data_IF_188081493531
#
_entry.id   IF_188081493531
#
_cell.length_a   1.000
_cell.length_b   1.000
_cell.length_c   1.000
_cell.angle_alpha   90.00
_cell.angle_beta   90.00
_cell.angle_gamma   90.00
#
_symmetry.space_group_name_H-M   'P 1'
#
loop_
_entity.id
_entity.type
_entity.pdbx_description
1 polymer ?
#
# COMPACT_ATOMS: atom_id res chain seq x y z
N UNK A 1 3.06 12.97 36.05
CA UNK A 1 2.92 12.37 34.61
C UNK A 1 1.59 12.90 34.58
N UNK A 2 0.45 13.39 33.20
CA UNK A 2 -0.48 13.32 33.06
C UNK A 2 -1.01 12.68 32.20
N UNK A 3 -2.38 12.14 33.32
CA UNK A 3 -2.91 11.00 32.60
C UNK A 3 -3.92 11.99 31.56
N UNK A 4 -4.60 11.03 30.60
CA UNK A 4 -5.26 11.22 29.37
C UNK A 4 -6.30 10.09 28.92
N UNK A 5 -7.47 10.80 28.44
CA UNK A 5 -8.24 9.71 28.13
C UNK A 5 -8.25 8.97 26.54
N UNK A 6 -8.02 7.82 26.82
CA UNK A 6 -7.36 7.09 25.63
C UNK A 6 -8.07 7.14 24.28
N UNK A 7 -9.58 7.05 24.40
CA UNK A 7 -10.25 7.24 23.04
C UNK A 7 -10.02 8.86 22.29
N UNK A 8 -10.29 9.65 23.39
CA UNK A 8 -10.43 11.27 22.89
C UNK A 8 -8.76 11.88 22.01
N UNK A 9 -7.35 11.02 22.82
CA UNK A 9 -6.29 11.38 22.92
C UNK A 9 -6.12 10.79 21.39
N UNK A 10 -6.53 9.82 21.16
CA UNK A 10 -6.28 8.93 19.58
C UNK A 10 -7.34 9.92 18.43
N UNK A 11 -8.32 9.88 19.01
CA UNK A 11 -9.58 11.22 17.54
C UNK A 11 -8.54 11.98 17.42
N UNK A 12 -8.11 13.38 18.82
CA UNK A 12 -7.23 14.36 18.68
C UNK A 12 -6.32 14.34 17.76
N UNK A 13 -5.53 12.97 17.75
CA UNK A 13 -4.14 12.50 16.83
C UNK A 13 -4.59 12.40 15.66
N UNK A 14 -5.45 11.58 15.24
CA UNK A 14 -5.73 11.32 13.96
C UNK A 14 -6.19 12.86 13.40
N UNK A 15 -7.43 13.17 14.03
CA UNK A 15 -7.43 14.79 13.83
C UNK A 15 -6.47 16.03 13.21
N UNK A 16 -5.84 16.01 13.97
CA UNK A 16 -4.36 16.96 14.25
C UNK A 16 -3.12 16.27 13.01
N UNK A 17 -3.22 14.87 12.84
CA UNK A 17 -2.45 14.11 12.18
C UNK A 17 -2.47 14.60 10.59
N UNK A 18 -1.93 15.29 9.88
CA UNK A 18 -2.17 15.67 8.31
C UNK A 18 -0.68 15.56 7.59
N UNK A 19 -0.90 14.82 6.42
CA UNK A 19 0.42 15.07 5.81
C UNK A 19 1.16 16.16 5.54
N UNK A 20 2.46 16.24 5.15
CA UNK A 20 2.69 17.99 4.18
C UNK A 20 1.94 17.55 3.23
N UNK A 21 1.00 18.97 2.95
CA UNK A 21 0.44 18.66 1.69
C UNK A 21 1.47 19.08 0.19
N UNK A 22 2.46 19.60 0.08
CA UNK A 22 2.86 20.22 -0.93
C UNK A 22 4.37 18.40 -1.15
N UNK A 23 4.79 17.62 0.14
CA UNK A 23 4.89 16.18 0.15
C UNK A 23 3.74 15.49 -1.06
N UNK A 24 2.51 15.62 -0.17
CA UNK A 24 1.57 14.84 -0.58
C UNK A 24 1.65 15.18 -2.12
N UNK A 25 1.17 16.59 -2.92
CA UNK A 25 1.09 16.94 -4.05
C UNK A 25 2.28 16.07 -5.15
N UNK A 26 3.49 16.17 -4.55
CA UNK A 26 5.10 15.53 -4.73
C UNK A 26 4.64 14.04 -5.33
N UNK A 27 4.24 13.86 -4.00
CA UNK A 27 4.35 12.07 -4.13
C UNK A 27 2.82 11.46 -5.24
N UNK A 28 2.19 12.08 -5.29
CA UNK A 28 0.77 11.69 -5.97
C UNK A 28 1.18 12.48 -7.63
N UNK A 29 1.61 13.04 -8.18
CA UNK A 29 2.79 13.57 -9.15
C UNK A 29 3.74 12.52 -9.77
N UNK A 30 5.07 12.11 -8.76
CA UNK A 30 5.60 11.03 -9.15
C UNK A 30 5.19 9.66 -9.18
N UNK A 31 3.94 9.23 -8.30
CA UNK A 31 3.35 7.60 -8.24
C UNK A 31 3.02 7.62 -9.54
N UNK A 32 2.35 9.03 -10.33
CA UNK A 32 1.67 8.96 -11.94
C UNK A 32 2.76 8.81 -12.61
N UNK A 33 3.59 9.35 -12.59
CA UNK A 33 4.95 9.05 -13.78
C UNK A 33 5.00 7.99 -13.78
N UNK A 34 5.83 7.60 -12.82
CA UNK A 34 5.99 5.89 -12.12
C UNK A 34 4.97 4.88 -13.13
N UNK A 35 4.18 5.16 -12.69
CA UNK A 35 2.88 4.06 -13.14
C UNK A 35 3.04 4.62 -14.88
N UNK A 36 2.53 5.19 -15.34
CA UNK A 36 2.46 5.91 -16.54
C UNK A 36 3.78 5.07 -17.93
N UNK A 37 5.01 5.34 -16.96
CA UNK A 37 6.42 4.65 -17.65
C UNK A 37 6.47 2.71 -17.45
N UNK A 38 5.44 2.45 -16.56
CA UNK A 38 5.42 0.92 -16.12
C UNK A 38 4.16 -0.08 -16.70
N UNK A 39 3.16 1.26 -17.13
CA UNK A 39 2.02 0.88 -18.21
C UNK A 39 2.57 0.63 -19.69
N UNK A 40 3.35 2.43 -19.91
CA UNK A 40 3.98 1.85 -21.28
C UNK A 40 4.62 1.27 -21.71
N UNK A 41 5.24 0.41 -20.15
CA UNK A 41 6.23 -0.29 -21.17
C UNK A 41 5.69 -1.87 -20.91
N UNK A 42 4.52 -2.13 -20.66
CA UNK A 42 3.27 -3.24 -20.83
C UNK A 42 3.09 -3.03 -21.89
N UNK A 43 2.82 -2.10 -22.43
CA UNK A 43 2.01 -1.84 -23.63
C UNK A 43 2.76 -2.61 -24.68
N UNK A 44 4.37 -1.90 -24.62
CA UNK A 44 5.51 -1.96 -25.64
C UNK A 44 5.70 -3.68 -25.52
N UNK A 45 5.73 -4.20 -24.38
CA UNK A 45 5.77 -5.55 -24.47
C UNK A 45 4.11 -6.52 -24.82
N UNK A 46 3.11 -5.81 -24.89
CA UNK A 46 2.26 -6.36 -25.54
C UNK A 46 1.38 -7.09 -24.59
N UNK A 47 1.61 -6.63 -23.01
CA UNK A 47 1.47 -7.55 -22.07
C UNK A 47 -0.21 -7.53 -21.88
N UNK A 48 -0.86 -8.56 -21.22
CA UNK A 48 -2.26 -9.17 -21.26
C UNK A 48 -2.57 -8.01 -20.16
N UNK A 49 -1.59 -7.68 -19.27
CA UNK A 49 -2.32 -6.10 -18.26
C UNK A 49 -1.90 -5.02 -18.74
N UNK A 50 -1.71 -4.86 -19.62
CA UNK A 50 -1.43 -3.18 -20.48
C UNK A 50 -2.66 -2.65 -19.98
N UNK A 51 -3.43 -3.02 -19.92
CA UNK A 51 -5.20 -2.01 -19.68
C UNK A 51 -5.53 -2.46 -18.43
N UNK A 52 -4.79 -2.93 -17.49
CA UNK A 52 -5.76 -3.31 -15.92
C UNK A 52 -4.81 -2.45 -15.51
N UNK A 53 -3.74 -1.77 -15.70
CA UNK A 53 -2.69 -1.03 -14.29
C UNK A 53 -3.48 0.32 -14.19
N UNK A 54 -4.27 1.19 -14.48
CA UNK A 54 -5.06 2.02 -14.22
C UNK A 54 -5.26 2.16 -12.52
N UNK A 55 -5.84 1.16 -11.72
CA UNK A 55 -5.75 1.37 -10.23
C UNK A 55 -4.91 1.26 -9.70
N UNK A 56 -3.38 0.77 -10.17
CA UNK A 56 -2.67 0.77 -9.41
C UNK A 56 -2.33 1.90 -8.82
N UNK A 57 -2.31 3.50 -9.14
CA UNK A 57 -2.20 4.69 -8.37
C UNK A 57 -2.70 4.51 -6.78
N UNK A 58 -4.09 3.81 -6.70
CA UNK A 58 -4.94 4.00 -5.51
C UNK A 58 -3.96 2.85 -4.13
N UNK A 59 -3.09 2.04 -4.84
CA UNK A 59 -2.17 0.57 -4.45
C UNK A 59 -1.13 1.53 -3.61
N UNK A 60 -0.93 3.06 -4.06
CA UNK A 60 0.59 3.41 -3.88
C UNK A 60 0.74 4.06 -2.31
N UNK A 61 1.74 3.94 -1.41
CA UNK A 61 2.03 4.45 -0.44
C UNK A 61 3.63 5.16 -0.32
N UNK A 62 3.52 6.56 -0.15
CA UNK A 62 4.90 6.96 -0.08
C UNK A 62 5.43 6.81 1.32
N UNK A 63 6.81 6.47 1.63
CA UNK A 63 7.55 5.96 2.79
C UNK A 63 8.75 6.76 2.75
N UNK A 64 8.93 7.32 3.85
CA UNK A 64 10.13 8.01 4.82
C UNK A 64 10.30 7.78 6.08
N UNK A 65 11.09 6.52 6.43
CA UNK A 65 11.32 6.57 7.63
C UNK A 65 10.32 6.57 8.33
N UNK A 66 9.98 6.92 9.58
CA UNK A 66 8.83 6.88 10.53
C UNK A 66 7.40 7.61 9.67
N UNK A 67 7.72 8.60 8.39
CA UNK A 67 6.39 8.91 7.80
C UNK A 67 5.97 8.26 6.90
N UNK A 68 4.96 7.75 6.51
CA UNK A 68 3.93 7.20 5.70
C UNK A 68 3.06 8.33 4.86
N UNK A 69 3.12 8.21 3.55
CA UNK A 69 1.53 9.35 3.33
C UNK A 69 0.88 8.07 1.69
N UNK A 70 0.09 7.88 1.40
CA UNK A 70 -1.03 7.64 0.95
C UNK A 70 -2.37 8.18 0.16
N UNK A 71 -2.91 7.68 -0.96
CA UNK A 71 -4.45 8.16 -1.44
C UNK A 71 -5.01 8.10 -0.46
N UNK A 72 -6.37 9.15 -0.27
CA UNK A 72 -7.28 8.62 0.39
C UNK A 72 -8.27 7.63 0.50
N UNK A 73 -8.25 7.37 -0.70
CA UNK A 73 -8.91 6.60 -1.22
C UNK A 73 -7.92 4.84 -1.84
N UNK A 74 -7.38 4.89 -0.73
CA UNK A 74 -6.11 3.65 -0.80
C UNK A 74 -6.64 2.32 -1.14
N UNK A 75 -6.02 1.66 -1.79
CA UNK A 75 -6.22 0.00 -1.96
C UNK A 75 -5.09 -1.11 -1.80
N UNK A 76 -5.85 -2.14 -1.24
CA UNK A 76 -4.53 -3.07 -1.26
C UNK A 76 -4.88 -4.10 -2.39
N UNK A 77 -5.97 -3.84 -3.40
CA UNK A 77 -6.50 -4.93 -4.28
C UNK A 77 -5.79 -4.37 -5.62
N UNK A 78 -5.57 -4.84 -6.78
CA UNK A 78 -5.44 -4.11 -7.82
C UNK A 78 -6.71 -4.85 -8.98
N UNK A 79 -7.73 -4.10 -9.01
CA UNK A 79 -9.05 -4.92 -9.17
C UNK A 79 -9.00 -4.69 -10.78
N UNK A 80 -9.28 -5.93 -11.69
CA UNK A 80 -9.51 -6.60 -12.88
C UNK A 80 -11.07 -6.75 -13.05
N UNK A 81 -11.24 -5.93 -14.10
CA UNK A 81 -12.84 -5.98 -14.79
C UNK A 81 -12.57 -6.70 -15.84
N UNK A 82 -12.67 -8.72 -15.93
CA UNK A 82 -12.57 -8.78 -17.24
C UNK A 82 -13.68 -8.71 -18.12
N UNK A 83 -13.33 -8.33 -19.58
CA UNK A 83 -14.55 -7.96 -20.84
C UNK A 83 -15.18 -9.36 -21.01
N UNK A 84 -15.79 -10.02 -20.36
CA UNK A 84 -16.23 -11.65 -20.26
C UNK A 84 -17.31 -11.83 -19.37
N UNK A 85 -18.56 -12.60 -20.12
CA UNK A 85 -19.07 -12.81 -19.17
C UNK A 85 -19.04 -14.03 -18.74
N UNK A 86 -19.24 -14.74 -17.05
CA UNK A 86 -18.08 -15.61 -16.30
C UNK A 86 -19.72 -16.34 -15.62
N UNK A 87 -19.66 -17.41 -15.60
CA UNK A 87 -20.67 -18.11 -14.66
C UNK A 87 -19.61 -18.56 -13.13
N UNK A 88 -20.60 -18.17 -12.00
CA UNK A 88 -20.05 -18.09 -11.12
C UNK A 88 -20.46 -19.67 -10.10
N UNK A 89 -19.87 -20.66 -9.46
CA UNK A 89 -20.27 -21.91 -8.45
C UNK A 89 -19.62 -21.09 -6.93
N UNK A 90 -20.06 -20.78 -6.32
CA UNK A 90 -20.31 -20.69 -4.81
C UNK A 90 -19.82 -21.49 -3.86
N UNK A 91 -19.12 -21.56 -2.89
CA UNK A 91 -19.01 -22.11 -1.72
C UNK A 91 -19.42 -21.68 -0.47
N UNK A 92 -20.42 -21.84 0.13
CA UNK A 92 -20.74 -21.06 1.56
C UNK A 92 -19.82 -21.56 2.35
N UNK A 93 -19.37 -22.80 2.75
CA UNK A 93 -18.63 -23.17 3.68
C UNK A 93 -17.35 -22.47 3.79
N UNK A 94 -16.86 -22.69 2.49
CA UNK A 94 -15.45 -21.63 2.23
C UNK A 94 -15.37 -20.60 2.05
N UNK A 95 -16.58 -20.03 1.99
CA UNK A 95 -17.05 -18.73 1.29
C UNK A 95 -16.13 -17.92 0.01
N UNK A 96 -15.67 -19.24 -0.59
CA UNK A 96 -14.80 -19.08 -1.75
C UNK A 96 -16.05 -19.05 -3.22
N UNK A 97 -15.50 -18.75 -4.36
CA UNK A 97 -16.21 -18.87 -5.59
C UNK A 97 -15.29 -19.23 -6.70
N UNK A 98 -15.59 -20.01 -8.05
CA UNK A 98 -15.09 -20.75 -8.58
C UNK A 98 -15.84 -19.91 -10.28
N UNK A 99 -15.53 -19.24 -11.07
CA UNK A 99 -15.41 -18.77 -11.70
C UNK A 99 -14.96 -19.43 -13.38
N UNK A 100 -15.99 -19.30 -14.52
CA UNK A 100 -15.92 -20.46 -15.26
C UNK A 100 -16.66 -19.61 -16.75
N UNK A 101 -16.56 -20.22 -17.58
CA UNK A 101 -16.32 -19.72 -18.93
C UNK A 101 -16.16 -21.21 -19.59
N UNK A 102 -17.07 -21.41 -20.24
CA UNK A 102 -16.51 -22.62 -21.88
C UNK A 102 -16.33 -22.68 -22.82
N UNK A 103 -15.06 -23.24 -23.33
CA UNK A 103 -14.75 -23.01 -24.47
C UNK A 103 -14.01 -21.66 -24.65
N UNK A 104 -12.95 -21.31 -23.43
CA UNK A 104 -12.63 -19.68 -23.37
C UNK A 104 -10.81 -20.07 -23.27
N UNK A 105 -9.94 -19.63 -24.48
CA UNK A 105 -8.41 -20.15 -24.33
C UNK A 105 -8.16 -18.42 -24.28
N UNK A 106 -7.82 -18.24 -22.93
CA UNK A 106 -7.35 -17.39 -22.13
C UNK A 106 -6.27 -17.57 -21.19
N UNK A 107 -4.79 -16.81 -20.82
CA UNK A 107 -3.86 -17.07 -20.04
C UNK A 107 -4.06 -17.02 -18.72
N UNK A 108 -5.50 -16.69 -18.73
CA UNK A 108 -5.94 -16.56 -16.99
C UNK A 108 -6.45 -17.63 -16.26
N UNK A 109 -7.23 -18.58 -17.73
CA UNK A 109 -7.87 -20.24 -17.31
C UNK A 109 -6.81 -20.87 -17.01
N UNK A 110 -7.48 -22.22 -16.75
CA UNK A 110 -6.94 -23.37 -17.02
C UNK A 110 -8.02 -24.48 -16.76
N UNK A 111 -7.75 -24.86 -18.04
CA UNK A 111 -9.53 -25.61 -18.71
C UNK A 111 -10.19 -24.28 -18.47
N UNK A 112 -11.83 -24.65 -18.27
CA UNK A 112 -12.58 -23.81 -18.40
C UNK A 112 -13.11 -22.80 -17.15
N UNK A 113 -11.74 -22.98 -16.24
CA UNK A 113 -11.71 -21.80 -15.22
C UNK A 113 -11.11 -20.95 -14.90
N UNK A 114 -11.32 -19.67 -14.96
CA UNK A 114 -10.47 -18.22 -14.48
C UNK A 114 -9.53 -18.83 -12.94
N UNK A 115 -8.25 -18.83 -13.47
CA UNK A 115 -7.50 -19.44 -12.22
C UNK A 115 -6.45 -18.43 -11.57
N UNK A 116 -6.72 -18.00 -10.14
CA UNK A 116 -5.37 -17.02 -9.18
C UNK A 116 -3.93 -17.39 -9.68
N UNK A 117 -3.39 -18.64 -9.46
CA UNK A 117 -2.54 -18.96 -9.68
C UNK A 117 -2.15 -18.37 -11.21
N UNK A 118 -2.92 -18.94 -12.14
CA UNK A 118 -2.11 -18.55 -13.64
C UNK A 118 -1.93 -17.26 -13.39
N UNK A 119 -3.31 -16.10 -12.89
CA UNK A 119 -2.93 -14.57 -13.33
C UNK A 119 -1.85 -14.31 -12.47
N UNK A 120 -1.39 -14.49 -11.29
CA UNK A 120 -0.02 -14.05 -10.69
C UNK A 120 0.86 -14.55 -11.12
N UNK A 121 1.25 -15.53 -11.79
CA UNK A 121 2.61 -15.80 -12.52
C UNK A 121 2.66 -15.36 -13.60
N UNK A 122 1.44 -15.16 -14.29
CA UNK A 122 1.70 -14.39 -15.38
C UNK A 122 2.04 -13.08 -14.99
N UNK A 123 1.20 -12.45 -14.23
CA UNK A 123 1.76 -10.47 -13.98
C UNK A 123 2.92 -10.80 -13.05
N UNK A 124 3.28 -11.43 -12.93
CA UNK A 124 5.12 -11.87 -12.23
C UNK A 124 5.85 -11.38 -13.34
N UNK A 125 5.63 -12.22 -14.01
CA UNK A 125 6.12 -12.71 -15.60
C UNK A 125 6.69 -10.95 -16.50
N UNK A 126 5.04 -10.50 -16.73
CA UNK A 126 4.92 -9.63 -17.16
C UNK A 126 5.56 -7.69 -16.36
N UNK A 127 5.05 -7.92 -15.31
CA UNK A 127 6.28 -7.21 -14.97
C UNK A 127 7.70 -7.23 -14.55
N UNK A 128 8.23 -8.30 -13.86
CA UNK A 128 9.49 -8.23 -14.10
C UNK A 128 10.17 -8.00 -15.49
N UNK A 129 9.65 -8.27 -16.69
CA UNK A 129 10.21 -7.99 -17.78
C UNK A 129 10.07 -6.50 -17.80
N UNK A 130 8.86 -5.64 -17.56
CA UNK A 130 8.53 -4.76 -17.59
C UNK A 130 9.22 -3.59 -17.17
N UNK A 131 9.42 -3.94 -15.72
CA UNK A 131 10.30 -3.47 -14.83
C UNK A 131 11.73 -3.30 -14.80
N UNK A 132 12.24 -4.54 -15.15
CA UNK A 132 13.34 -4.43 -16.02
C UNK A 132 14.04 -4.35 -17.08
N UNK A 133 13.17 -3.51 -18.00
CA UNK A 133 13.25 -2.50 -18.85
C UNK A 133 13.13 -1.18 -18.92
N UNK A 134 12.23 -0.87 -17.97
CA UNK A 134 12.25 0.50 -17.02
C UNK A 134 13.40 1.04 -16.50
N UNK A 135 14.17 2.05 -16.98
CA UNK A 135 15.08 2.49 -16.47
C UNK A 135 14.79 3.62 -15.13
N UNK A 136 16.05 4.29 -14.73
CA UNK A 136 15.10 5.36 -13.55
C UNK A 136 14.12 6.27 -14.24
N UNK A 137 13.94 6.29 -13.33
CA UNK A 137 12.70 7.65 -13.76
C UNK A 137 13.34 8.51 -12.86
N UNK A 138 13.37 9.78 -13.88
CA UNK A 138 13.25 11.04 -12.82
C UNK A 138 11.85 11.57 -12.72
N UNK A 139 11.69 12.25 -11.02
CA UNK A 139 10.29 12.54 -10.75
C UNK A 139 10.29 14.18 -11.16
N UNK A 140 9.14 14.86 -11.22
CA UNK A 140 9.29 15.92 -11.60
C UNK A 140 10.12 17.37 -10.71
N UNK A 141 9.94 16.71 -9.40
CA UNK A 141 11.06 17.96 -8.77
C UNK A 141 13.04 17.31 -8.47
N UNK A 142 12.53 16.64 -9.34
CA UNK A 142 14.46 15.98 -9.28
C UNK A 142 14.37 15.12 -8.65
N UNK A 143 13.65 14.19 -7.89
CA UNK A 143 14.39 13.15 -7.31
C UNK A 143 14.31 12.29 -8.49
N UNK A 144 15.09 11.17 -8.45
CA UNK A 144 15.22 9.85 -9.46
C UNK A 144 15.22 8.65 -8.44
N UNK A 145 14.22 7.93 -9.58
CA UNK A 145 14.25 6.43 -8.80
C UNK A 145 14.62 5.04 -9.37
N UNK A 146 14.87 4.29 -8.65
CA UNK A 146 15.08 3.14 -9.08
C UNK A 146 13.83 1.77 -8.94
N UNK A 147 13.80 1.46 -9.68
CA UNK A 147 12.33 0.55 -9.72
C UNK A 147 13.22 -0.98 -9.43
N UNK A 148 12.18 -1.49 -8.85
CA UNK A 148 12.50 -2.82 -8.53
C UNK A 148 10.90 -3.53 -8.13
N UNK A 149 10.70 -5.06 -8.48
CA UNK A 149 9.71 -5.09 -8.92
C UNK A 149 10.29 -6.74 -7.72
N UNK A 150 9.15 -7.27 -6.61
CA UNK A 150 9.01 -7.98 -5.85
C UNK A 150 7.59 -8.85 -5.72
N UNK A 151 7.92 -9.95 -5.63
CA UNK A 151 6.26 -10.82 -5.14
C UNK A 151 6.42 -11.43 -3.96
N UNK A 152 5.12 -11.67 -3.23
CA UNK A 152 5.41 -12.58 -2.00
C UNK A 152 4.95 -14.08 -2.05
N UNK A 153 5.03 -14.59 -1.99
CA UNK A 153 5.25 -16.27 -3.23
C UNK A 153 4.81 -17.74 -2.49
N UNK A 154 4.01 -18.06 -2.03
CA UNK A 154 3.55 -19.09 -1.00
C UNK A 154 3.81 -20.42 -1.97
N UNK A 155 4.46 -21.35 -1.49
CA UNK A 155 4.93 -22.67 -2.65
C UNK A 155 4.45 -22.03 -4.24
N UNK A 156 5.85 -21.03 -3.94
CA UNK A 156 6.26 -20.62 -5.65
C UNK A 156 5.13 -20.04 -6.12
N UNK A 157 3.95 -19.87 -5.76
CA UNK A 157 2.99 -18.64 -6.47
C UNK A 157 2.94 -17.96 -6.18
N UNK A 158 2.94 -16.60 -6.48
CA UNK A 158 3.05 -15.47 -5.88
C UNK A 158 1.34 -15.14 -5.47
N UNK A 159 1.39 -14.22 -4.70
CA UNK A 159 -0.13 -13.84 -3.79
C UNK A 159 -0.73 -12.40 -3.78
N UNK A 160 0.88 -11.88 -3.15
CA UNK A 160 1.24 -10.25 -3.18
C UNK A 160 2.22 -9.56 -4.25
N UNK A 161 1.70 -8.54 -4.45
CA UNK A 161 3.39 -7.99 -5.19
C UNK A 161 3.41 -6.59 -4.85
N UNK A 162 4.57 -6.62 -5.34
CA UNK A 162 5.73 -5.11 -4.72
C UNK A 162 5.72 -4.17 -6.08
N UNK A 163 5.92 -2.92 -6.24
CA UNK A 163 6.84 -2.36 -7.44
C UNK A 163 6.71 -1.31 -6.03
N UNK A 164 8.61 -1.35 -6.28
CA UNK A 164 9.20 -0.28 -5.15
C UNK A 164 10.07 0.84 -5.78
N UNK A 165 9.81 1.98 -5.71
CA UNK A 165 10.62 3.01 -6.79
C UNK A 165 10.87 3.60 -5.28
N UNK A 166 12.71 3.17 -5.26
CA UNK A 166 13.60 3.54 -4.38
C UNK A 166 14.22 5.00 -4.78
N UNK A 167 14.14 5.80 -3.88
CA UNK A 167 14.74 7.46 -4.04
C UNK A 167 16.42 7.23 -4.45
N UNK A 168 16.87 7.43 -4.82
CA UNK A 168 18.17 7.50 -5.02
C UNK A 168 18.84 8.76 -4.37
N UNK A 169 20.06 8.11 -3.71
CA UNK A 169 20.73 9.32 -2.59
C UNK A 169 19.61 9.05 -0.84
N UNK A 170 18.90 8.19 -0.72
CA UNK A 170 18.00 8.41 0.55
C UNK A 170 17.43 6.86 0.60
N UNK A 171 18.22 7.11 1.55
CA UNK A 171 17.73 5.25 2.53
C UNK A 171 16.32 5.28 3.22
N UNK A 172 16.14 4.17 2.42
CA UNK A 172 14.98 3.89 2.59
C UNK A 172 13.68 4.49 2.19
N UNK A 173 13.85 5.44 1.77
CA UNK A 173 12.42 6.43 1.30
C UNK A 173 12.12 5.99 -0.25
N UNK A 174 11.32 6.04 -0.84
CA UNK A 174 10.86 5.92 -2.40
C UNK A 174 9.08 5.38 -1.92
N UNK A 175 8.46 5.39 -3.16
CA UNK A 175 6.88 5.02 -3.21
C UNK A 175 6.84 3.82 -3.78
N UNK A 176 5.74 2.89 -2.83
CA UNK A 176 5.64 2.01 -2.95
C UNK A 176 4.63 1.27 -3.24
N UNK A 177 4.11 0.35 -4.31
CA UNK A 177 2.60 -0.25 -4.99
C UNK A 177 3.13 -1.24 -4.64
N UNK A 178 2.00 -1.64 -3.67
CA UNK A 178 2.15 -2.84 -2.98
C UNK A 178 0.14 -3.25 -3.23
N UNK A 179 0.25 -4.57 -4.03
CA UNK A 179 -0.78 -5.17 -4.22
C UNK A 179 -1.22 -6.13 -3.90
N UNK A 180 -2.75 -6.96 -4.10
CA UNK A 180 -3.03 -7.98 -4.77
C UNK A 180 -3.91 -8.32 -5.72
N UNK A 181 -3.55 -9.19 -6.80
CA UNK A 181 -4.39 -9.15 -7.81
C UNK A 181 -5.90 -9.66 -7.43
N UNK A 182 -6.88 -8.58 -7.82
CA UNK A 182 -8.20 -9.55 -7.85
C UNK A 182 -9.30 -9.05 -8.88
N UNK A 183 -10.11 -9.53 -9.26
CA UNK A 183 -11.40 -9.80 -10.42
C UNK A 183 -12.58 -8.64 -9.00
N UNK A 184 -12.55 -7.81 -9.96
CA UNK A 184 -13.99 -7.01 -9.42
C UNK A 184 -15.59 -7.23 -10.28
N UNK A 185 -16.16 -7.18 -9.56
CA UNK A 185 -17.54 -7.60 -10.14
C UNK A 185 -18.63 -6.49 -9.76
N UNK A 186 -19.53 -6.07 -10.76
CA UNK A 186 -21.01 -5.67 -10.15
C UNK A 186 -21.85 -6.36 -9.56
N UNK A 187 -22.40 -6.33 -8.50
CA UNK A 187 -23.47 -7.13 -7.48
C UNK A 187 -24.59 -7.06 -8.19
N UNK A 188 -25.46 -6.26 -8.98
CA UNK A 188 -25.95 -6.23 -9.81
C UNK A 188 -26.03 -6.75 -10.95
N UNK A 189 -24.87 -7.01 -11.22
CA UNK A 189 -24.81 -8.20 -12.64
C UNK A 189 -24.28 -9.38 -12.41
N UNK A 190 -23.70 -9.96 -11.40
CA UNK A 190 -23.12 -11.20 -10.78
C UNK A 190 -23.82 -10.85 -8.84
N UNK A 191 -24.42 -11.04 -8.58
CA UNK A 191 -25.29 -10.91 -7.14
C UNK A 191 -24.26 -11.60 -6.53
N UNK A 192 -24.28 -12.05 -4.96
CA UNK A 192 -23.64 -12.21 -4.48
C UNK A 192 -24.90 -13.17 -3.44
N UNK A 193 -24.86 -14.27 -3.23
CA UNK A 193 -25.47 -15.35 -2.44
C UNK A 193 -25.58 -14.56 -0.65
N UNK A 194 -27.26 -14.49 -0.36
CA UNK A 194 -27.65 -14.16 1.00
C UNK A 194 -26.32 -13.97 2.06
N UNK A 195 -26.17 -15.56 2.03
CA UNK A 195 -25.14 -15.44 3.30
C UNK A 195 -24.09 -14.31 3.21
N UNK A 196 -23.35 -13.59 1.97
CA UNK A 196 -22.67 -12.86 2.36
C UNK A 196 -23.07 -11.73 3.20
N UNK A 197 -24.46 -10.93 2.88
CA UNK A 197 -25.12 -10.00 3.97
C UNK A 197 -24.65 -9.18 2.96
N UNK A 198 -24.18 -9.11 1.53
CA UNK A 198 -24.04 -7.88 0.62
C UNK A 198 -25.38 -7.52 -0.01
N UNK A 199 -25.60 -5.70 0.22
CA UNK A 199 -26.76 -5.14 -0.29
C UNK A 199 -26.35 -5.68 -2.43
N UNK A 200 -26.96 -5.68 -2.92
CA UNK A 200 -27.10 -5.81 -4.04
C UNK A 200 -26.30 -4.90 -5.36
N UNK A 201 -26.67 -3.12 -4.62
CA UNK A 201 -25.99 -2.40 -5.43
C UNK A 201 -24.45 -2.19 -5.09
N UNK A 202 -23.89 -2.93 -4.30
CA UNK A 202 -22.29 -3.26 -3.97
C UNK A 202 -21.50 -3.97 -5.36
N UNK A 203 -20.56 -3.27 -5.36
CA UNK A 203 -19.15 -4.06 -5.79
C UNK A 203 -18.70 -5.26 -4.96
N UNK A 204 -18.63 -6.52 -5.35
CA UNK A 204 -17.62 -7.17 -4.56
C UNK A 204 -16.33 -7.89 -5.37
N UNK A 205 -15.51 -8.64 -4.82
CA UNK A 205 -14.00 -8.81 -5.58
C UNK A 205 -13.64 -10.50 -5.06
N UNK A 206 -13.17 -10.88 -6.03
CA UNK A 206 -12.38 -12.40 -5.93
C UNK A 206 -11.36 -12.48 -5.80
N UNK A 207 -10.53 -12.81 -4.77
CA UNK A 207 -9.27 -12.37 -4.88
C UNK A 207 -8.25 -13.93 -4.50
N UNK A 208 -7.23 -13.86 -4.86
CA UNK A 208 -6.10 -15.68 -5.05
C UNK A 208 -6.15 -16.09 -3.48
N UNK A 209 -6.53 -16.68 -2.96
CA UNK A 209 -6.34 -17.57 -1.68
C UNK A 209 -4.92 -18.26 -1.79
N UNK A 210 -4.54 -17.98 -0.63
CA UNK A 210 -3.07 -18.90 -0.26
C UNK A 210 -3.38 -20.10 0.29
N UNK A 211 -3.22 -21.33 -0.36
CA UNK A 211 -3.98 -22.34 0.20
C UNK A 211 -2.80 -22.92 0.94
N UNK A 212 -2.86 -22.67 2.12
CA UNK A 212 -1.97 -22.86 3.31
C UNK A 212 -1.80 -24.53 4.09
N UNK A 213 -2.85 -25.48 3.56
CA UNK A 213 -3.58 -26.54 4.09
C UNK A 213 -3.91 -27.38 3.18
N UNK A 214 -3.76 -27.22 2.53
CA UNK A 214 -4.25 -27.98 0.58
C UNK A 214 -5.66 -28.66 0.86
N UNK A 215 -6.24 -26.99 1.30
CA UNK A 215 -8.20 -27.48 1.84
C UNK A 215 -8.62 -26.88 0.63
N UNK A 216 -8.29 -26.07 -0.47
CA UNK A 216 -9.02 -25.46 -1.64
C UNK A 216 -8.57 -25.97 -2.64
N UNK A 217 -9.90 -25.99 -3.47
CA UNK A 217 -9.52 -25.94 -5.18
C UNK A 217 -8.35 -25.21 -5.64
N UNK A 218 -7.27 -25.48 -6.38
CA UNK A 218 -6.62 -24.41 -6.97
C UNK A 218 -7.36 -22.93 -7.96
N UNK A 219 -8.49 -23.63 -8.23
CA UNK A 219 -9.40 -22.62 -9.26
C UNK A 219 -10.36 -21.17 -7.94
N UNK A 220 -9.96 -21.92 -6.76
CA UNK A 220 -11.14 -20.89 -5.38
C UNK A 220 -10.66 -19.61 -5.42
N UNK A 221 -11.60 -18.84 -5.63
CA UNK A 221 -11.23 -17.16 -5.28
C UNK A 221 -12.04 -16.98 -3.82
N UNK A 222 -11.76 -16.38 -3.17
CA UNK A 222 -11.60 -16.04 -1.82
C UNK A 222 -12.39 -14.84 -2.37
N UNK A 223 -14.25 -14.57 -1.10
CA UNK A 223 -14.96 -13.33 -1.46
C UNK A 223 -14.69 -12.41 -0.83
N UNK A 224 -14.70 -11.12 -1.35
CA UNK A 224 -14.81 -10.09 -0.45
C UNK A 224 -15.62 -9.01 -0.94
N UNK A 225 -16.42 -8.73 -0.20
CA UNK A 225 -16.84 -6.93 -0.16
C UNK A 225 -16.27 -5.99 0.26
N UNK A 226 -15.66 -5.05 -0.09
CA UNK A 226 -15.20 -4.09 0.13
C UNK A 226 -15.88 -2.84 0.68
N UNK A 227 -16.41 -2.88 1.81
CA UNK A 227 -17.58 -1.98 2.36
C UNK A 227 -16.84 -0.69 2.63
N UNK A 228 -15.54 -0.74 3.26
CA UNK A 228 -14.81 0.65 3.10
C UNK A 228 -14.92 1.12 2.12
N UNK A 229 -14.71 1.25 0.69
CA UNK A 229 -15.29 1.56 -0.42
C UNK A 229 -16.56 1.97 -0.43
N UNK A 230 -17.44 1.68 0.38
CA UNK A 230 -18.97 2.96 0.35
C UNK A 230 -18.69 3.87 1.65
N UNK A 231 -17.99 4.05 2.09
CA UNK A 231 -17.26 5.03 3.53
C UNK A 231 -17.67 6.43 2.76
N UNK A 232 -18.15 7.36 3.44
CA UNK A 232 -18.40 9.01 3.56
C UNK A 232 -16.92 8.95 3.55
N UNK A 233 -16.82 10.53 3.17
CA UNK A 233 -15.10 11.44 3.77
C UNK A 233 -14.59 11.21 4.52
N UNK A 234 -15.21 11.64 5.81
CA UNK A 234 -15.52 12.24 7.27
C UNK A 234 -14.83 10.35 7.24
N UNK A 235 -15.18 9.59 7.43
CA UNK A 235 -14.79 7.83 7.76
C UNK A 235 -13.32 7.67 6.88
N UNK A 236 -13.31 7.58 5.43
CA UNK A 236 -12.35 7.77 4.96
C UNK A 236 -11.19 8.46 5.58
N UNK A 237 -11.13 9.75 5.87
CA UNK A 237 -9.75 10.16 6.72
C UNK A 237 -9.80 10.01 7.53
N UNK A 238 -10.49 9.50 8.42
CA UNK A 238 -10.61 9.13 10.01
C UNK A 238 -9.47 7.78 9.58
N UNK A 239 -9.79 6.71 8.66
CA UNK A 239 -9.19 5.49 8.92
C UNK A 239 -7.94 5.61 7.92
N UNK A 240 -7.82 6.52 7.33
CA UNK A 240 -6.21 7.18 6.39
C UNK A 240 -5.67 7.74 7.35
N UNK A 241 -6.06 8.45 8.31
CA UNK A 241 -5.29 8.99 9.33
C UNK A 241 -4.87 7.74 10.54
N UNK A 242 -5.32 7.00 10.90
CA UNK A 242 -5.58 6.33 11.69
C UNK A 242 -4.41 5.37 10.92
N UNK A 243 -3.93 5.28 9.94
CA UNK A 243 -3.16 3.91 9.22
C UNK A 243 -1.73 4.51 9.20
N UNK A 244 -1.51 6.09 9.29
CA UNK A 244 -0.34 6.95 9.56
C UNK A 244 0.19 6.99 10.61
N UNK A 245 -1.06 7.25 11.48
CA UNK A 245 -0.75 6.86 12.96
C UNK A 245 0.08 5.46 13.43
N UNK A 246 -0.51 4.29 12.68
CA UNK A 246 0.04 2.95 13.27
C UNK A 246 0.90 2.77 12.68
N UNK A 247 1.29 2.82 11.39
CA UNK A 247 2.78 2.85 10.92
C UNK A 247 3.48 3.74 11.33
N UNK A 248 3.35 4.70 12.09
CA UNK A 248 4.18 5.80 13.03
C UNK A 248 4.60 4.98 13.92
N UNK A 249 4.04 4.52 14.87
CA UNK A 249 3.94 3.70 16.19
C UNK A 249 4.97 2.54 15.87
N UNK A 250 4.48 1.69 15.27
CA UNK A 250 5.28 0.60 14.64
C UNK A 250 6.67 0.45 13.35
N UNK A 251 6.66 1.78 13.35
CA UNK A 251 8.71 2.39 13.10
C UNK A 251 9.20 2.73 14.36
N UNK A 252 8.11 3.92 14.91
CA UNK A 252 9.33 4.45 15.74
C UNK A 252 9.64 3.00 16.86
N UNK A 253 8.56 2.15 16.84
CA UNK A 253 8.70 0.98 18.02
C UNK A 253 10.04 -0.30 17.62
N UNK A 254 10.61 0.19 16.08
CA UNK A 254 11.24 -0.51 15.60
C UNK A 254 10.42 -1.72 14.99
N UNK A 255 9.37 -1.66 14.62
CA UNK A 255 8.67 -3.24 14.21
C UNK A 255 8.24 -2.83 12.87
N UNK A 256 9.65 -2.60 12.12
CA UNK A 256 9.55 -2.27 10.17
C UNK A 256 8.71 -3.03 9.44
N UNK A 257 8.60 -4.39 10.29
CA UNK A 257 7.65 -5.47 9.28
C UNK A 257 6.62 -5.37 9.23
N UNK A 258 6.26 -4.79 10.49
CA UNK A 258 4.76 -4.55 10.83
C UNK A 258 4.21 -3.37 10.37
N UNK A 259 4.93 -2.30 10.14
CA UNK A 259 5.11 -1.29 9.55
C UNK A 259 5.14 -1.09 8.34
N UNK A 260 5.22 -2.16 7.68
CA UNK A 260 5.71 -2.35 5.81
C UNK A 260 3.90 -2.00 5.35
N UNK A 261 3.87 -0.98 4.44
CA UNK A 261 2.38 -0.38 3.93
C UNK A 261 1.02 -1.50 3.71
N UNK A 262 1.74 -2.25 3.48
CA UNK A 262 0.86 -3.73 2.97
C UNK A 262 0.02 -3.89 3.84
N UNK A 263 1.03 -4.53 5.01
CA UNK A 263 0.58 -4.64 6.05
C UNK A 263 -0.79 -4.32 6.68
N UNK A 264 0.03 -3.16 6.95
CA UNK A 264 -1.12 -1.58 7.46
C UNK A 264 -2.23 -1.39 6.92
N UNK A 265 -1.90 -1.74 5.10
CA UNK A 265 -3.50 -1.51 4.24
C UNK A 265 -4.34 -2.91 4.68
N UNK A 266 -3.45 -3.81 4.69
CA UNK A 266 -4.16 -5.47 4.37
C UNK A 266 -4.86 -5.64 5.86
N UNK A 267 -3.83 -5.25 6.91
CA UNK A 267 -4.62 -5.82 8.58
C UNK A 267 -6.11 -4.83 8.57
N UNK A 268 -6.10 -3.80 8.20
CA UNK A 268 -7.63 -2.92 8.18
C UNK A 268 -8.42 -3.13 7.68
N UNK A 269 -8.07 -3.83 6.22
CA UNK A 269 -9.31 -4.40 5.42
C UNK A 269 -10.11 -5.70 5.60
N UNK A 270 -9.13 -6.68 6.47
CA UNK A 270 -9.25 -7.75 7.35
C UNK A 270 -10.10 -6.78 8.60
N UNK A 271 -9.80 -5.87 9.31
CA UNK A 271 -10.65 -5.54 10.33
C UNK A 271 -11.83 -5.26 9.66
N UNK A 272 -12.27 -4.16 8.96
CA UNK A 272 -13.54 -4.16 7.40
C UNK A 272 -14.28 -4.96 7.49
N UNK A 273 -13.41 -6.15 7.09
CA UNK A 273 -14.31 -7.48 6.61
C UNK A 273 -14.96 -8.14 7.87
N UNK A 274 -14.18 -7.97 8.93
CA UNK A 274 -14.54 -9.06 10.68
C UNK A 274 -15.73 -7.90 11.17
N UNK A 275 -15.42 -7.00 11.01
CA UNK A 275 -16.36 -5.94 11.66
C UNK A 275 -17.49 -5.52 10.84
N UNK A 276 -17.62 -5.93 9.66
CA UNK A 276 -18.65 -5.80 8.67
C UNK A 276 -18.97 -3.86 8.42
N UNK A 277 -20.43 -3.62 8.62
CA UNK A 277 -21.07 -2.52 9.21
C UNK A 277 -20.67 -1.70 10.40
N UNK A 278 -20.41 -2.41 11.21
CA UNK A 278 -19.76 -1.58 12.52
C UNK A 278 -18.31 -1.19 12.31
N UNK A 279 -17.77 -1.34 11.50
CA UNK A 279 -16.25 -0.78 11.76
C UNK A 279 -16.59 1.13 11.01
N UNK A 280 -17.69 1.69 10.57
CA UNK A 280 -17.93 2.73 10.80
C UNK A 280 -18.44 3.31 11.66
N UNK A 281 -18.79 2.70 12.47
CA UNK A 281 -18.58 3.34 13.85
C UNK A 281 -17.71 3.10 15.28
N UNK A 282 -16.56 2.82 14.80
CA UNK A 282 -15.83 2.35 15.64
C UNK A 282 -14.57 3.42 15.52
N UNK A 283 -14.08 4.30 16.74
CA UNK A 283 -13.20 5.32 16.90
C UNK A 283 -12.00 5.00 16.41
N UNK A 284 -10.69 5.83 16.63
CA UNK A 284 -9.98 5.62 15.87
C UNK A 284 -9.29 4.33 16.79
N UNK A 285 -8.97 4.97 17.74
CA UNK A 285 -8.37 4.31 18.62
C UNK A 285 -8.77 2.63 19.01
N UNK A 286 -10.33 2.38 18.33
CA UNK A 286 -10.65 1.06 18.51
C UNK A 286 -10.31 0.08 17.21
N UNK A 287 -9.86 1.45 16.20
CA UNK A 287 -9.79 0.97 15.09
C UNK A 287 -8.56 0.03 14.78
N UNK A 288 -7.25 1.42 15.53
CA UNK A 288 -5.83 0.85 15.40
C UNK A 288 -5.92 -0.07 16.27
N UNK A 289 -6.53 -0.49 17.48
CA UNK A 289 -5.95 -1.82 18.15
C UNK A 289 -6.48 -3.14 17.67
N UNK A 290 -7.63 -2.70 16.80
CA UNK A 290 -8.47 -3.88 16.25
C UNK A 290 -7.72 -4.61 14.86
N UNK A 291 -7.06 -3.40 14.17
CA UNK A 291 -6.26 -3.49 13.08
C UNK A 291 -4.67 -3.90 13.17
N UNK A 292 -4.19 -3.71 14.30
CA UNK A 292 -3.09 -4.57 14.85
C UNK A 292 -3.05 -5.57 15.17
N UNK A 293 -3.91 -6.15 15.92
CA UNK A 293 -4.64 -7.27 16.48
C UNK A 293 -4.52 -8.30 15.53
N UNK A 294 -4.88 -7.94 14.13
CA UNK A 294 -4.77 -8.65 12.94
C UNK A 294 -3.47 -8.82 12.43
N UNK A 295 -2.68 -7.83 12.66
CA UNK A 295 -1.13 -8.06 12.59
C UNK A 295 -0.37 -8.99 13.00
N UNK A 296 -0.29 -8.81 14.46
CA UNK A 296 -0.02 -9.25 15.20
C UNK A 296 -0.54 -10.96 15.66
N UNK A 297 -1.63 -11.49 15.51
CA UNK A 297 -2.19 -12.89 15.54
C UNK A 297 -2.42 -13.62 14.25
N UNK A 298 -2.52 -13.20 13.69
CA UNK A 298 -2.91 -14.03 11.50
C UNK A 298 -1.16 -14.35 11.09
N UNK A 299 -0.56 -14.37 11.89
CA UNK A 299 0.73 -14.75 11.35
C UNK A 299 1.47 -15.06 9.87
N UNK A 300 0.77 -13.47 9.27
CA UNK A 300 1.30 -12.89 7.75
C UNK A 300 2.46 -12.65 7.71
N UNK A 301 3.29 -12.38 9.07
CA UNK A 301 4.43 -12.74 8.83
C UNK A 301 5.17 -13.78 8.59
N UNK A 302 5.07 -14.91 9.18
CA UNK A 302 4.77 -16.52 8.97
C UNK A 302 5.14 -17.05 7.46
N UNK A 303 3.87 -16.21 6.81
CA UNK A 303 4.05 -16.78 5.59
C UNK A 303 4.80 -15.87 4.68
N UNK A 304 5.23 -14.70 4.67
CA UNK A 304 6.74 -13.88 4.31
C UNK A 304 7.53 -14.56 4.56
N UNK A 305 7.79 -15.14 5.66
CA UNK A 305 8.95 -16.09 6.01
C UNK A 305 9.45 -17.35 4.84
N UNK A 306 7.74 -17.82 4.83
CA UNK A 306 8.03 -19.48 4.33
C UNK A 306 8.14 -18.96 2.94
N UNK A 307 7.94 -17.82 2.26
CA UNK A 307 7.75 -17.43 1.30
C UNK A 307 9.47 -17.16 -0.18
N UNK A 308 10.37 -16.63 1.49
CA UNK A 308 11.60 -16.83 0.70
C UNK A 308 12.29 -17.92 0.52
N UNK A 309 13.15 -18.25 -1.07
CA UNK A 309 13.05 -19.41 -1.14
C UNK A 309 15.13 -18.86 -1.00
N UNK A 310 15.80 -19.54 0.18
CA UNK A 310 16.87 -19.28 0.28
C UNK A 310 17.66 -20.47 1.14
N UNK A 311 19.04 -20.29 1.28
CA UNK A 311 19.45 -21.10 2.46
C UNK A 311 18.93 -21.16 3.68
N UNK A 312 19.03 -22.30 4.25
CA UNK A 312 18.58 -22.92 5.84
C UNK A 312 18.75 -21.83 6.76
N UNK A 313 20.03 -21.44 6.56
CA UNK A 313 20.82 -20.63 8.18
C UNK A 313 20.22 -19.31 7.67
N UNK A 314 19.69 -18.81 6.22
CA UNK A 314 19.14 -17.34 6.53
C UNK A 314 18.02 -17.03 6.90
N UNK A 315 16.87 -18.19 6.47
CA UNK A 315 15.70 -18.67 6.41
C UNK A 315 15.28 -18.70 8.40
N UNK A 316 16.77 -19.56 8.58
CA UNK A 316 16.29 -19.24 10.51
C UNK A 316 16.27 -18.25 10.95
N UNK A 317 17.48 -17.20 10.65
CA UNK A 317 18.04 -15.83 11.07
C UNK A 317 16.84 -15.02 10.73
N UNK A 318 16.27 -14.79 9.60
CA UNK A 318 15.00 -14.34 8.65
C UNK A 318 13.88 -14.58 10.34
N UNK A 319 13.53 -15.72 10.51
CA UNK A 319 12.51 -16.42 11.18
C UNK A 319 12.91 -15.61 12.44
N UNK A 320 13.89 -15.77 13.31
CA UNK A 320 13.97 -15.02 14.43
C UNK A 320 13.71 -13.99 14.80
N UNK A 321 14.22 -12.89 13.96
CA UNK A 321 14.06 -11.56 13.82
C UNK A 321 12.57 -11.21 13.44
N UNK A 322 12.03 -11.88 12.99
CA UNK A 322 10.27 -11.42 12.75
C UNK A 322 9.84 -12.12 13.72
N UNK A 323 10.59 -12.88 14.55
CA UNK A 323 9.47 -13.25 15.85
C UNK A 323 9.93 -12.14 16.91
N UNK A 324 11.04 -11.74 17.10
CA UNK A 324 11.12 -10.73 17.81
C UNK A 324 10.37 -9.01 17.25
N UNK A 325 10.23 -8.97 16.22
CA UNK A 325 9.18 -8.12 15.76
C UNK A 325 7.62 -8.57 16.65
N UNK A 326 7.65 -9.68 16.00
CA UNK A 326 6.11 -10.21 16.41
C UNK A 326 5.70 -9.89 17.86
N UNK A 327 7.09 -10.58 18.79
CA UNK A 327 7.02 -9.85 20.25
C UNK A 327 6.82 -8.66 20.54
N UNK A 328 8.08 -8.12 20.13
CA UNK A 328 7.41 -6.59 20.09
C UNK A 328 5.94 -5.94 19.50
N UNK A 329 5.49 -6.52 18.48
CA UNK A 329 3.79 -6.02 18.26
C UNK A 329 3.40 -6.81 18.75
N UNK A 330 3.01 -7.67 19.72
CA UNK A 330 2.49 -8.57 20.30
C UNK A 330 2.49 -7.03 21.79
N UNK A 331 3.65 -6.95 22.46
CA UNK A 331 3.72 -5.95 23.66
C UNK A 331 3.12 -4.72 23.24
N UNK A 332 2.64 -4.12 22.21
CA UNK A 332 2.46 -3.04 21.65
C UNK A 332 0.70 -2.91 21.57
N UNK A 333 0.46 -3.74 21.54
CA UNK A 333 -1.00 -4.63 20.97
C UNK A 333 -1.72 -4.61 22.32
N UNK A 334 -0.73 -5.67 23.19
CA UNK A 334 -1.47 -5.92 24.42
C UNK A 334 -1.22 -4.92 25.55
N UNK A 335 -0.77 -2.84 25.48
CA UNK A 335 -0.73 -1.88 26.26
C UNK A 335 -1.71 -1.29 25.37
N UNK A 336 -1.80 -0.82 24.20
CA UNK A 336 -3.13 -0.45 23.58
C UNK A 336 -3.96 -1.16 23.82
N UNK A 337 -4.46 -2.59 24.12
CA UNK A 337 -5.78 -2.91 24.20
C UNK A 337 -5.89 -2.72 25.66
N UNK A 338 -4.99 -2.77 26.52
CA UNK A 338 -5.23 -2.41 28.02
C UNK A 338 -5.40 -0.69 27.99
N UNK A 339 -4.74 -0.12 27.68
CA UNK A 339 -5.18 1.85 27.52
C UNK A 339 -6.70 1.62 26.97
N UNK A 340 -6.89 1.13 26.01
CA UNK A 340 -8.40 1.18 25.58
C UNK A 340 -9.75 0.55 26.20
N UNK A 341 -9.14 -0.49 27.41
CA UNK A 341 -10.04 -1.04 27.95
C UNK A 341 -10.11 -0.25 29.47
N UNK A 342 -9.14 0.15 30.02
CA UNK A 342 -9.36 1.05 31.03
C UNK A 342 -9.38 2.69 30.80
N UNK A 343 -9.88 3.02 29.08
CA UNK A 343 -9.74 4.26 29.18
C UNK A 343 -8.92 5.41 29.60
N UNK A 344 -7.55 4.78 29.56
CA UNK A 344 -6.29 5.96 30.15
C UNK A 344 -5.21 5.72 29.53
N UNK A 345 -4.00 6.89 29.11
CA UNK A 345 -2.86 6.82 28.50
C UNK A 345 -2.04 8.36 29.22
N UNK A 346 -1.20 7.52 29.20
CA UNK A 346 -0.06 8.93 29.60
C UNK A 346 0.38 9.79 28.46
N UNK A 347 0.88 11.11 28.78
CA UNK A 347 1.80 11.58 28.02
C UNK A 347 2.93 10.94 27.68
N UNK A 348 3.34 10.59 28.72
CA UNK A 348 4.97 10.15 28.63
C UNK A 348 4.66 8.91 27.13
N UNK A 349 3.74 8.04 27.24
CA UNK A 349 3.68 6.63 26.60
C UNK A 349 3.66 7.52 25.05
N UNK A 350 2.67 8.77 24.94
CA UNK A 350 2.90 9.39 23.25
C UNK A 350 3.96 9.59 22.80
N UNK A 351 4.62 10.78 23.74
CA UNK A 351 5.50 11.04 23.44
C UNK A 351 6.70 9.90 22.96
N UNK A 352 6.99 8.86 23.55
CA UNK A 352 7.81 7.86 23.76
C UNK A 352 7.38 6.84 22.41
N UNK A 353 6.47 6.36 22.33
CA UNK A 353 6.06 5.39 21.37
C UNK A 353 5.91 5.87 20.29
N UNK A 354 4.99 7.24 20.10
CA UNK A 354 4.91 7.77 18.43
C UNK A 354 5.97 9.23 18.28
N UNK A 355 6.99 9.18 19.30
CA UNK A 355 7.42 10.63 18.77
C UNK A 355 7.32 11.64 18.06
N UNK A 356 6.00 11.77 19.12
CA UNK A 356 5.56 13.22 18.80
C UNK A 356 5.67 13.90 19.89
N UNK A 357 6.12 15.41 20.07
CA UNK A 357 5.87 16.30 20.86
C UNK A 357 4.55 16.55 21.36
N UNK A 358 4.11 16.15 22.48
CA UNK A 358 2.53 16.60 22.85
C UNK A 358 2.99 18.04 23.13
N UNK A 359 2.47 19.00 22.75
CA UNK A 359 2.39 20.00 23.32
C UNK A 359 0.96 20.04 24.30
N UNK A 360 1.20 20.27 25.13
CA UNK A 360 -0.38 20.30 26.26
C UNK A 360 -1.35 21.90 25.37
N UNK A 361 -2.05 21.80 24.45
CA UNK A 361 -2.90 22.63 24.50
C UNK A 361 -3.27 23.36 25.47
N UNK A 362 -2.43 24.93 26.36
CA UNK A 362 -3.17 25.38 27.62
C UNK A 362 -4.64 26.07 26.95
N UNK A 363 -5.89 25.39 27.89
CA UNK A 363 -7.08 26.50 27.39
C UNK A 363 -6.62 27.31 27.87
N UNK A 364 -6.68 28.35 26.65
CA UNK A 364 -6.44 29.94 26.67
C UNK A 364 -7.71 30.28 27.44
N UNK A 365 -8.11 30.09 28.62
CA UNK A 365 -9.38 31.02 29.56
C UNK A 365 -9.12 32.50 28.58
N UNK A 366 -10.33 32.68 27.60
CA UNK A 366 -10.58 33.63 27.55
C UNK A 366 -10.71 34.69 28.83
N UNK A 367 -10.01 35.87 28.56
CA UNK A 367 -10.24 36.94 29.51
C UNK A 367 -11.92 37.22 29.24
N UNK A 368 -12.76 37.41 30.28
CA UNK A 368 -13.94 38.08 29.59
C UNK A 368 -13.88 39.87 29.68
N UNK A 369 -14.17 39.67 28.56
CA UNK A 369 -14.85 41.42 27.95
C UNK A 369 -15.76 41.48 27.65
N UNK A 370 -16.55 42.42 28.88
CA UNK A 370 -17.67 43.35 29.08
C UNK A 370 -17.26 44.16 27.96
N UNK A 371 -19.19 44.13 27.48
CA UNK A 371 -19.31 44.84 26.33
C UNK A 371 -19.16 46.59 26.91
N UNK A 372 -18.38 47.54 25.85
CA UNK A 372 -18.76 48.75 26.03
C UNK A 372 -18.95 49.15 23.95
N UNK A 373 -19.66 49.55 23.68
CA UNK A 373 -20.21 50.31 22.60
C UNK A 373 -19.07 51.85 22.20
N UNK A 374 -18.62 51.75 21.03
CA UNK A 374 -18.47 53.38 21.04
C UNK A 374 -18.18 53.34 19.52
N UNK A 375 -18.57 54.57 18.78
CA UNK A 375 -19.13 54.72 17.66
C UNK A 375 -18.30 55.44 16.50
N UNK A 376 -17.88 54.95 15.33
CA UNK A 376 -16.94 55.93 14.49
C UNK A 376 -16.07 56.43 14.10
N UNK A 377 -14.65 56.05 13.05
CA UNK A 377 -14.63 57.86 12.15
C UNK A 377 -13.87 56.95 11.27
N UNK A 378 -14.12 57.11 10.00
CA UNK A 378 -13.44 56.96 8.61
C UNK A 378 -12.08 57.83 8.89
N UNK A 379 -11.11 57.04 8.55
CA UNK A 379 -9.89 58.52 7.95
C UNK A 379 -9.41 58.01 6.72
N UNK A 380 -9.78 58.61 5.71
CA UNK A 380 -9.18 57.99 3.91
C UNK A 380 -7.44 58.25 4.31
N UNK A 381 -6.58 57.45 3.91
CA UNK A 381 -5.31 57.61 3.73
C UNK A 381 -4.71 56.99 2.35
N UNK A 382 -4.79 57.75 1.25
CA UNK A 382 -4.02 57.88 0.26
C UNK A 382 -2.77 56.56 -0.31
N UNK A 383 -2.81 56.04 -1.39
CA UNK A 383 -2.13 54.83 -1.57
C UNK A 383 -0.50 55.55 -1.90
N UNK A 384 0.22 55.22 -1.11
CA UNK A 384 1.90 55.52 -2.05
C UNK A 384 1.83 54.88 -3.41
N UNK A 385 3.42 55.74 -3.86
CA UNK A 385 3.71 54.97 -5.04
C UNK A 385 4.31 53.86 -5.29
N UNK A 386 4.19 52.98 -6.25
CA UNK A 386 4.73 51.88 -6.71
C UNK A 386 6.77 52.40 -6.74
N UNK A 387 7.06 51.21 -5.80
CA UNK A 387 8.76 51.20 -6.60
C UNK A 387 8.89 50.99 -7.86
N UNK A 388 9.86 51.36 -8.19
CA UNK A 388 10.48 50.92 -9.61
C UNK A 388 11.13 49.60 -9.81
N UNK A 389 10.79 48.96 -11.17
CA UNK A 389 10.86 47.83 -11.55
C UNK A 389 12.45 47.74 -11.36
N UNK A 390 12.62 45.96 -10.87
CA UNK A 390 14.08 45.56 -10.82
C UNK A 390 14.72 45.01 -12.15
N UNK A 391 16.11 45.20 -12.15
CA UNK A 391 16.69 45.31 -13.91
C UNK A 391 16.42 43.39 -14.17
N UNK A 392 16.36 43.80 -15.22
CA UNK A 392 16.51 42.24 -16.02
C UNK A 392 17.66 41.02 -15.76
N UNK A 393 17.69 39.91 -15.29
CA UNK A 393 18.33 39.44 -14.98
C UNK A 393 19.42 38.84 -16.05
N UNK A 394 21.25 38.87 -15.35
CA UNK A 394 22.01 38.63 -16.15
C UNK A 394 21.79 37.35 -16.31
N UNK A 395 22.29 37.26 -18.15
CA UNK A 395 22.68 35.78 -18.65
C UNK A 395 23.88 35.28 -17.84
N UNK A 396 23.64 33.64 -17.41
CA UNK A 396 24.29 32.84 -17.16
C UNK A 396 25.87 32.58 -18.24
N UNK A 397 26.63 32.49 -18.35
CA UNK A 397 28.07 32.36 -19.35
C UNK A 397 27.78 30.73 -19.90
N UNK A 398 27.48 30.70 -21.38
CA UNK A 398 27.35 29.64 -21.89
C UNK A 398 28.81 28.51 -21.32
N UNK A 399 28.29 27.42 -21.38
CA UNK A 399 29.23 26.26 -20.52
C UNK A 399 29.82 26.01 -21.99
N UNK A 400 31.29 25.63 -21.69
CA UNK A 400 31.79 25.37 -22.61
C UNK A 400 31.98 23.86 -23.44
N UNK A 401 32.79 23.55 -25.29
CA UNK A 401 32.23 22.75 -25.89
C UNK A 401 32.60 21.51 -25.58
N UNK A 402 32.28 19.94 -25.57
CA UNK A 402 32.07 18.91 -24.99
C UNK A 402 33.42 18.39 -26.05
N UNK A 403 34.43 17.92 -25.22
CA UNK A 403 35.58 17.26 -25.49
C UNK A 403 34.98 16.09 -26.76
N UNK A 404 35.99 16.01 -27.52
CA UNK A 404 35.82 15.13 -28.81
C UNK A 404 35.54 13.25 -28.78
N UNK A 405 34.47 13.09 -29.04
CA UNK A 405 33.95 11.72 -28.64
C UNK A 405 35.49 10.79 -28.91
N UNK A 406 36.02 9.90 -28.05
CA UNK A 406 36.85 8.74 -28.42
C UNK A 406 36.43 7.38 -29.16
N UNK A 407 36.46 7.24 -30.03
CA UNK A 407 36.41 5.83 -30.54
C UNK A 407 36.64 4.57 -29.58
N UNK A 408 35.54 3.91 -29.39
CA UNK A 408 35.78 2.73 -28.70
C UNK A 408 35.64 1.75 -29.66
N UNK A 409 37.01 1.20 -30.23
CA UNK A 409 37.21 -0.53 -30.85
C UNK A 409 36.08 -1.20 -30.03
N UNK A 410 35.46 -1.71 -30.89
CA UNK A 410 34.76 -3.16 -30.42
C UNK A 410 35.42 -4.41 -30.94
N UNK A 411 35.92 -5.48 -29.54
CA UNK A 411 36.20 -6.55 -30.05
C UNK A 411 35.33 -7.64 -29.83
N UNK A 412 34.77 -8.46 -30.72
CA UNK A 412 34.04 -9.47 -31.15
C UNK A 412 34.21 -10.41 -30.09
N UNK A 413 33.63 -11.07 -28.99
CA UNK A 413 34.27 -11.99 -28.56
C UNK A 413 32.82 -13.47 -29.11
N UNK A 414 33.94 -14.30 -29.76
CA UNK A 414 32.32 -15.40 -30.30
C UNK A 414 32.61 -16.48 -29.13
N UNK A 415 31.09 -16.71 -28.82
CA UNK A 415 31.10 -17.63 -27.67
C UNK A 415 31.27 -19.04 -28.78
N UNK A 416 31.85 -19.59 -27.76
CA UNK A 416 31.93 -21.40 -28.77
C UNK A 416 30.66 -22.00 -28.24
N UNK A 417 30.86 -22.81 -28.80
CA UNK A 417 29.40 -24.13 -28.54
C UNK A 417 29.49 -25.31 -27.81
N UNK A 418 29.10 -25.17 -26.96
CA UNK A 418 28.61 -26.25 -25.82
C UNK A 418 27.95 -28.03 -26.42
N UNK A 419 28.63 -28.96 -26.43
CA UNK A 419 28.06 -30.12 -27.30
C UNK A 419 26.92 -30.78 -26.13
N UNK A 420 26.22 -31.35 -26.76
CA UNK A 420 24.58 -31.93 -26.19
C UNK A 420 24.88 -32.96 -25.25
N UNK A 421 24.15 -33.08 -24.02
CA UNK A 421 25.01 -34.09 -23.08
C UNK A 421 23.77 -35.04 -23.21
N UNK A 422 24.20 -36.54 -23.01
CA UNK A 422 23.83 -37.51 -23.43
C UNK A 422 22.58 -37.89 -22.31
N UNK A 423 21.56 -38.78 -22.76
CA UNK A 423 20.57 -39.70 -22.28
C UNK A 423 21.48 -40.80 -21.33
N UNK A 424 20.84 -40.95 -20.08
CA UNK A 424 21.31 -42.32 -19.49
C UNK A 424 19.67 -42.74 -18.89
N UNK A 425 19.61 -43.75 -19.43
CA UNK A 425 18.40 -44.66 -18.75
C UNK A 425 19.03 -45.23 -17.57
N UNK A 426 17.91 -45.40 -16.43
CA UNK A 426 18.37 -46.15 -15.60
C UNK A 426 16.53 -47.48 -15.77
N UNK A 427 16.22 -48.06 -16.11
CA UNK A 427 15.34 -49.36 -15.55
C UNK A 427 16.34 -50.27 -14.26
N UNK A 428 15.09 -49.93 -12.94
CA UNK A 428 14.40 -51.30 -12.25
C UNK A 428 13.12 -50.60 -11.66
#
# INVERSE_FOLDING_TARGET
MAMLNFVDTFELMALNFHGDEEQHHRFVHDAKLLIDAIVNQLHKNNSIFKDYMGELRKTASFVSQINMDMPLGFEVFLTIRLPISLSASFNEKQRSVQLYRANYTHPFFFADAINPKCMNLRLQQDLQRAVGQVACIAGYWGAIYDIKYTALSYNRVPFAHQVFAAERGAHNRGICFDFIVALEFDGAEMPLPIYYKAPICYKWIAYGLVDVNQNHNSADWGVLVPRWQSANMGLRLRSHNMLLLLHRLLYAQRCFTLAVPFLVKFCFFMTTVDCGERYKRMGVAHLMVTTLGHQVFRNYCELIVKSTVGDHATNIAATKELREQQVRGKGIFAMLAKGLELNVISTQFIADYFQIKYLKVTETTAPATTAAAATLQKSKSAPAPAPPPPPPPVLPPLPPPPPPAQLRVTTRVIPRAVPPCRKQHRSI
#
